data_IF_366138979388
#
_entry.id   IF_366138979388
#
_cell.length_a   1.000
_cell.length_b   1.000
_cell.length_c   1.000
_cell.angle_alpha   90.00
_cell.angle_beta   90.00
_cell.angle_gamma   90.00
#
_symmetry.space_group_name_H-M   'P 1'
#
loop_
_entity.id
_entity.type
_entity.pdbx_description
1 polymer ?
#
# COMPACT_ATOMS: atom_id res chain seq x y z
N UNK A 1 -12.30 19.89 4.82
CA UNK A 1 -11.50 18.54 3.76
C UNK A 1 -12.56 17.46 4.67
N UNK A 2 -13.52 17.20 5.34
CA UNK A 2 -13.86 16.46 5.44
C UNK A 2 -15.81 16.76 5.15
N UNK A 3 -15.85 17.88 4.95
CA UNK A 3 -16.75 18.52 3.85
C UNK A 3 -16.58 18.91 2.24
N UNK A 4 -17.94 18.02 1.62
CA UNK A 4 -17.89 17.52 0.39
C UNK A 4 -19.24 16.73 -0.06
N UNK A 5 -18.72 15.97 -1.39
CA UNK A 5 -19.13 15.20 -1.48
C UNK A 5 -18.66 14.38 -2.67
N UNK A 6 -19.66 12.67 -2.78
CA UNK A 6 -18.70 11.79 -3.60
C UNK A 6 -19.26 12.23 -5.45
N UNK A 7 -18.60 12.30 -6.10
CA UNK A 7 -18.76 12.92 -7.65
C UNK A 7 -18.14 12.01 -8.87
N UNK A 8 -18.65 11.57 -9.89
CA UNK A 8 -18.12 10.30 -10.90
C UNK A 8 -17.14 11.25 -11.42
N UNK A 9 -16.13 10.50 -12.00
CA UNK A 9 -14.86 11.18 -12.62
C UNK A 9 -14.24 10.01 -13.23
N UNK A 10 -14.61 9.79 -14.86
CA UNK A 10 -14.22 8.99 -15.35
C UNK A 10 -12.48 8.57 -15.83
N UNK A 11 -12.04 9.50 -15.53
CA UNK A 11 -10.31 9.54 -15.20
C UNK A 11 -9.73 8.69 -14.08
N UNK A 12 -10.85 8.33 -13.04
CA UNK A 12 -10.72 7.52 -12.33
C UNK A 12 -10.85 5.58 -12.49
N UNK A 13 -10.41 4.45 -12.31
CA UNK A 13 -9.29 4.21 -10.94
C UNK A 13 -7.26 5.16 -10.97
N UNK A 14 -7.54 5.39 -10.04
CA UNK A 14 -6.02 6.06 -10.07
C UNK A 14 -4.92 4.97 -10.58
N UNK A 15 -5.27 3.76 -10.87
CA UNK A 15 -4.29 2.41 -11.04
C UNK A 15 -5.74 1.43 -11.74
N UNK A 16 -4.42 0.76 -12.46
CA UNK A 16 -5.99 -0.70 -13.17
C UNK A 16 -6.16 -1.84 -12.06
N UNK A 17 -7.30 -2.28 -12.06
CA UNK A 17 -7.47 -3.42 -11.11
C UNK A 17 -6.68 -4.35 -11.64
N UNK A 18 -6.60 -5.16 -10.29
CA UNK A 18 -5.70 -6.46 -10.57
C UNK A 18 -4.16 -5.97 -11.21
N UNK A 19 -3.80 -4.74 -11.18
CA UNK A 19 -2.38 -4.33 -11.42
C UNK A 19 -1.39 -4.60 -10.09
N UNK A 20 -1.72 -4.81 -8.69
CA UNK A 20 -0.65 -4.86 -7.90
C UNK A 20 -1.22 -6.59 -7.40
N UNK A 21 -0.29 -7.08 -7.39
CA UNK A 21 -0.21 -8.59 -7.27
C UNK A 21 -0.36 -8.65 -5.56
N UNK A 22 -0.09 -7.94 -4.46
CA UNK A 22 -0.31 -7.99 -3.19
C UNK A 22 -1.03 -7.37 -2.52
N UNK A 23 -2.01 -7.36 -3.25
CA UNK A 23 -3.57 -6.84 -2.54
C UNK A 23 -4.28 -8.15 -1.47
N UNK A 24 -4.41 -8.05 -0.22
CA UNK A 24 -5.02 -9.23 0.05
C UNK A 24 -5.99 -9.38 -0.15
N UNK A 25 -6.62 -10.80 -0.16
CA UNK A 25 -8.09 -11.71 -1.12
C UNK A 25 -9.42 -11.04 -0.53
N UNK A 26 -9.01 -10.53 0.97
CA UNK A 26 -10.05 -9.67 1.40
C UNK A 26 -10.34 -8.05 0.76
N UNK A 27 -9.52 -7.58 0.23
CA UNK A 27 -9.96 -6.48 -0.12
C UNK A 27 -9.76 -6.46 -1.98
N UNK A 28 -9.59 -7.35 -2.51
CA UNK A 28 -9.48 -7.77 -4.04
C UNK A 28 -10.70 -8.11 -4.47
N UNK A 29 -11.72 -6.77 -5.05
CA UNK A 29 -13.06 -7.45 -5.34
C UNK A 29 -12.63 -7.69 -6.68
N UNK A 30 -12.17 -7.57 -7.59
CA UNK A 30 -11.25 -8.08 -9.10
C UNK A 30 -10.91 -9.63 -8.60
N UNK A 31 -10.18 -9.86 -8.24
CA UNK A 31 -9.83 -11.22 -7.84
C UNK A 31 -11.52 -11.99 -7.65
N UNK A 32 -12.38 -11.48 -6.47
CA UNK A 32 -13.06 -12.04 -5.92
C UNK A 32 -14.35 -12.07 -6.86
N UNK A 33 -13.84 -11.45 -8.64
CA UNK A 33 -15.26 -11.51 -9.40
C UNK A 33 -16.57 -10.93 -9.26
N UNK A 34 -16.36 -9.58 -8.52
CA UNK A 34 -17.04 -8.52 -8.57
C UNK A 34 -17.76 -8.12 -9.80
N UNK A 35 -18.95 -8.33 -10.58
CA UNK A 35 -19.53 -7.95 -11.61
C UNK A 35 -19.52 -6.73 -11.93
N UNK A 36 -19.79 -5.73 -11.32
CA UNK A 36 -19.85 -4.10 -11.41
C UNK A 36 -18.75 -3.91 -10.96
N UNK A 37 -18.06 -2.32 -11.54
CA UNK A 37 -17.05 -1.61 -11.55
C UNK A 37 -17.12 -0.04 -11.58
N UNK A 38 -18.04 0.06 -11.11
CA UNK A 38 -18.87 1.56 -11.40
C UNK A 38 -18.61 2.88 -9.89
N UNK A 39 -18.38 1.58 -8.73
CA UNK A 39 -18.03 2.04 -7.69
C UNK A 39 -16.30 2.72 -7.80
N UNK A 40 -15.39 2.06 -8.85
CA UNK A 40 -13.78 2.82 -8.79
C UNK A 40 -14.15 4.06 -9.56
N UNK A 41 -15.16 4.58 -10.29
CA UNK A 41 -15.11 5.86 -10.80
C UNK A 41 -15.62 7.58 -10.31
N UNK A 42 -15.53 7.17 -8.60
CA UNK A 42 -16.06 8.11 -7.73
C UNK A 42 -14.90 9.04 -7.20
N UNK A 43 -14.49 9.68 -7.15
CA UNK A 43 -13.81 10.72 -6.20
C UNK A 43 -14.32 11.64 -5.51
N UNK A 44 -13.60 12.07 -3.92
CA UNK A 44 -14.30 12.97 -2.90
C UNK A 44 -14.00 14.65 -3.54
N UNK A 45 -15.16 15.07 -3.67
CA UNK A 45 -14.79 16.59 -4.16
C UNK A 45 -15.38 17.46 -2.80
N UNK A 46 -14.20 18.60 -2.65
CA UNK A 46 -14.46 19.17 -1.64
C UNK A 46 -15.28 20.56 -1.86
N UNK A 47 -16.04 21.02 -1.11
CA UNK A 47 -17.27 22.56 -1.29
C UNK A 47 -16.68 23.31 -1.65
N UNK A 48 -15.41 23.74 -1.02
CA UNK A 48 -15.04 25.01 -1.14
C UNK A 48 -13.33 25.06 -1.94
N UNK A 49 -13.12 24.18 -2.41
CA UNK A 49 -11.63 23.91 -3.35
C UNK A 49 -11.92 22.36 -3.82
N UNK A 50 -10.86 22.55 -4.89
CA UNK A 50 -10.24 21.37 -5.66
C UNK A 50 -9.37 20.33 -4.97
N UNK A 51 -9.50 19.02 -4.84
CA UNK A 51 -8.08 18.23 -4.37
C UNK A 51 -7.36 18.28 -5.34
N UNK A 52 -6.11 18.52 -5.08
CA UNK A 52 -5.12 17.71 -6.49
C UNK A 52 -5.19 16.22 -6.74
N UNK A 53 -5.03 16.17 -8.10
CA UNK A 53 -5.09 14.55 -8.02
C UNK A 53 -4.15 13.90 -7.98
N UNK A 54 -4.05 12.94 -6.80
CA UNK A 54 -2.45 12.38 -6.45
C UNK A 54 -1.07 11.49 -7.35
N UNK A 55 -0.25 12.57 -7.15
CA UNK A 55 1.23 12.39 -7.45
C UNK A 55 1.90 11.28 -7.17
N UNK A 56 1.57 9.88 -7.23
CA UNK A 56 3.10 9.10 -6.96
C UNK A 56 4.22 9.50 -7.20
N UNK A 57 4.41 10.08 -8.42
CA UNK A 57 6.16 10.44 -8.45
C UNK A 57 6.81 11.47 -7.48
N UNK A 58 5.66 12.46 -7.24
CA UNK A 58 5.77 13.68 -6.18
C UNK A 58 5.69 12.83 -5.10
N UNK A 59 5.00 12.10 -4.60
CA UNK A 59 4.63 11.28 -3.73
C UNK A 59 6.19 10.70 -3.55
N UNK A 60 6.28 9.89 -4.08
CA UNK A 60 7.45 8.97 -3.97
C UNK A 60 9.15 9.98 -3.51
N UNK A 61 8.65 11.12 -4.05
CA UNK A 61 10.18 12.68 -3.60
C UNK A 61 10.21 12.69 -2.53
N UNK A 62 8.79 12.96 -1.98
CA UNK A 62 8.51 13.34 -0.75
C UNK A 62 9.29 12.29 0.53
N UNK A 63 8.86 10.99 0.27
CA UNK A 63 9.55 10.53 1.05
C UNK A 63 10.14 9.28 1.16
N UNK A 64 11.46 9.93 0.42
CA UNK A 64 12.61 9.75 -0.14
C UNK A 64 13.39 9.46 1.10
N UNK A 65 14.20 8.67 0.93
CA UNK A 65 14.85 8.51 2.71
C UNK A 65 14.29 8.56 3.90
N UNK A 66 12.60 8.47 4.43
CA UNK A 66 11.86 8.82 5.52
C UNK A 66 11.08 7.04 4.86
N UNK A 67 10.52 6.89 6.46
CA UNK A 67 9.47 5.77 6.54
C UNK A 67 8.58 6.62 6.71
N UNK A 68 7.32 5.77 6.00
CA UNK A 68 5.82 5.95 6.45
C UNK A 68 5.17 4.75 7.16
N UNK A 69 4.65 4.82 8.15
CA UNK A 69 4.26 3.68 8.66
C UNK A 69 2.69 3.78 9.10
N UNK A 70 2.16 2.91 8.72
CA UNK A 70 1.00 2.95 9.27
C UNK A 70 0.69 1.97 10.98
N UNK A 71 -0.12 2.30 11.63
CA UNK A 71 -0.24 2.13 12.86
C UNK A 71 -2.16 1.64 13.03
N UNK A 72 -2.24 0.80 13.69
CA UNK A 72 -3.88 0.74 13.79
C UNK A 72 -4.26 -0.98 13.45
N UNK A 73 -5.61 -0.87 13.12
CA UNK A 73 -6.11 -1.88 12.76
C UNK A 73 -6.52 -2.53 11.30
N UNK A 74 -7.31 -3.51 10.71
CA UNK A 74 -6.97 -4.07 9.30
C UNK A 74 -7.63 -2.78 8.57
N UNK A 75 -8.37 -1.75 9.11
CA UNK A 75 -8.68 -0.60 7.80
C UNK A 75 -7.06 0.14 7.34
N UNK A 76 -6.24 0.08 9.02
CA UNK A 76 -4.97 1.00 8.12
C UNK A 76 -4.02 -0.05 7.58
N UNK A 77 -4.34 -1.29 7.34
CA UNK A 77 -3.58 -2.23 6.42
C UNK A 77 -4.25 -1.69 5.03
N UNK A 78 -5.70 -1.72 5.03
CA UNK A 78 -6.25 -1.59 3.42
C UNK A 78 -5.86 -0.65 3.17
N UNK A 79 -5.47 0.93 4.26
CA UNK A 79 -5.36 1.94 3.25
C UNK A 79 -3.53 1.97 2.78
N UNK A 80 -3.33 1.43 3.46
CA UNK A 80 -1.85 1.07 3.33
C UNK A 80 -1.44 0.36 1.91
N UNK A 81 -2.48 -0.87 1.85
CA UNK A 81 -2.11 -1.48 0.84
C UNK A 81 -2.50 -0.66 -0.53
N UNK A 82 -3.90 -0.12 -0.44
CA UNK A 82 -3.85 1.06 -1.12
C UNK A 82 -3.51 2.05 -1.41
N UNK A 83 -2.43 2.52 -0.80
CA UNK A 83 -1.41 3.77 -1.08
C UNK A 83 -0.12 2.60 -1.79
N UNK A 84 0.06 1.69 -1.58
CA UNK A 84 0.91 0.96 -1.76
C UNK A 84 0.90 0.55 -3.45
N UNK A 85 -0.53 0.22 -3.53
CA UNK A 85 -0.76 0.24 -5.20
C UNK A 85 -0.41 1.13 -5.95
N UNK A 86 -0.83 2.63 -5.37
CA UNK A 86 -1.08 3.93 -6.14
C UNK A 86 0.68 4.10 -6.66
N UNK A 87 1.49 4.04 -5.86
CA UNK A 87 2.78 4.59 -5.33
C UNK A 87 3.38 3.45 -6.90
N UNK A 88 2.94 1.80 -6.74
CA UNK A 88 3.96 1.21 -7.56
C UNK A 88 3.67 1.94 -8.92
N UNK A 89 2.43 1.56 -9.47
CA UNK A 89 1.69 2.12 -10.68
C UNK A 89 2.06 3.53 -10.89
N UNK A 90 2.85 4.08 -10.33
CA UNK A 90 2.98 5.49 -10.69
C UNK A 90 5.21 5.53 -11.20
N UNK A 91 5.52 4.17 -11.11
CA UNK A 91 6.88 3.72 -10.98
C UNK A 91 6.93 2.86 -12.34
N UNK A 92 7.47 3.60 -13.46
CA UNK A 92 8.02 2.55 -14.40
C UNK A 92 9.00 1.10 -14.03
N UNK A 93 9.99 1.13 -13.15
CA UNK A 93 10.41 -0.16 -12.69
C UNK A 93 9.34 -0.17 -11.49
N UNK A 94 8.83 -1.27 -11.21
CA UNK A 94 7.91 -1.64 -10.22
C UNK A 94 8.45 -2.35 -9.20
N UNK A 95 10.15 -2.80 -9.44
CA UNK A 95 10.93 -3.38 -8.10
C UNK A 95 10.69 -2.74 -7.06
N UNK A 96 11.18 -1.35 -7.07
CA UNK A 96 12.26 -0.36 -5.98
C UNK A 96 10.83 0.12 -4.84
N UNK A 97 9.52 -0.75 -5.26
CA UNK A 97 8.59 0.11 -4.13
C UNK A 97 8.67 -0.62 -2.75
N UNK A 98 9.50 -1.94 -2.74
CA UNK A 98 9.13 -2.65 -1.58
C UNK A 98 10.72 -2.17 -0.30
N UNK A 99 11.17 -1.89 -0.65
CA UNK A 99 11.70 -0.74 0.05
C UNK A 99 11.24 0.44 0.88
N UNK A 100 10.67 1.18 0.58
CA UNK A 100 10.17 2.27 0.98
C UNK A 100 8.78 2.60 1.90
N UNK A 101 8.45 1.19 1.88
CA UNK A 101 7.11 1.32 2.98
C UNK A 101 7.07 -0.19 3.97
N UNK A 102 7.93 0.05 4.94
CA UNK A 102 7.33 -0.99 5.38
C UNK A 102 6.74 -0.67 6.95
N UNK A 103 6.01 -2.25 7.26
CA UNK A 103 5.63 -2.36 8.67
C UNK A 103 3.80 -1.45 8.40
N UNK A 104 2.79 -2.04 8.37
CA UNK A 104 1.22 -1.87 9.49
C UNK A 104 1.76 -2.41 10.54
N UNK A 105 2.17 -2.07 11.49
CA UNK A 105 1.98 -2.07 12.79
C UNK A 105 1.02 -2.20 13.13
N UNK A 106 0.31 -3.97 13.23
CA UNK A 106 -0.67 -4.30 13.76
C UNK A 106 -0.50 -4.16 15.31
N UNK A 107 -1.64 -3.75 16.24
CA UNK A 107 -1.62 -4.08 17.24
C UNK A 107 -2.04 -5.67 17.33
N UNK A 108 -1.52 -6.52 16.85
CA UNK A 108 -1.84 -7.85 16.85
C UNK A 108 -0.79 -8.72 17.82
N UNK A 109 -1.59 -8.46 19.41
CA UNK A 109 -1.67 -9.87 19.60
C UNK A 109 -1.60 -9.10 21.38
N UNK A 110 -2.59 -9.88 21.58
CA UNK A 110 -3.88 -9.56 23.14
C UNK A 110 -2.75 -10.19 24.13
N UNK A 111 -1.39 -11.04 23.77
CA UNK A 111 -1.12 -11.68 24.87
C UNK A 111 0.65 -11.03 24.96
N UNK A 112 0.84 -10.16 24.85
CA UNK A 112 2.25 -9.88 25.26
C UNK A 112 2.28 -7.97 25.55
N UNK A 113 2.62 -8.10 26.90
CA UNK A 113 2.52 -6.92 27.60
C UNK A 113 3.13 -5.20 26.16
N UNK A 114 2.06 -4.38 26.79
CA UNK A 114 2.69 -3.43 25.53
C UNK A 114 4.14 -2.72 25.67
N UNK A 115 4.47 -2.58 27.01
CA UNK A 115 5.68 -2.44 27.06
C UNK A 115 7.24 -2.78 26.21
N UNK A 116 6.50 -4.12 25.66
CA UNK A 116 7.53 -4.86 24.90
C UNK A 116 7.08 -4.31 23.40
N UNK A 117 6.24 -3.70 22.86
CA UNK A 117 6.10 -3.79 22.10
C UNK A 117 6.28 -2.15 21.05
N UNK A 118 6.11 -1.39 22.35
CA UNK A 118 6.54 0.06 22.07
C UNK A 118 8.43 0.20 21.93
N UNK A 119 8.93 -0.68 22.20
CA UNK A 119 10.61 -1.31 22.57
C UNK A 119 10.74 -1.82 21.17
N UNK A 120 9.72 -2.77 20.41
CA UNK A 120 10.09 -3.32 18.63
C UNK A 120 10.11 -2.22 17.81
N UNK A 121 8.89 -1.28 17.70
CA UNK A 121 8.47 -0.14 17.17
C UNK A 121 9.86 0.97 17.09
N UNK A 122 9.94 1.24 18.32
CA UNK A 122 11.75 1.99 18.73
C UNK A 122 12.67 1.67 17.84
N UNK A 123 13.14 0.50 18.37
CA UNK A 123 13.87 -0.25 17.82
C UNK A 123 14.28 -0.04 15.71
N UNK A 124 12.75 -0.71 15.53
CA UNK A 124 12.27 -0.73 14.11
C UNK A 124 12.69 1.03 13.41
N UNK A 125 11.75 2.07 14.42
CA UNK A 125 12.08 3.61 13.43
C UNK A 125 13.81 3.98 14.16
N UNK A 126 14.39 3.25 14.90
CA UNK A 126 15.80 3.41 14.94
C UNK A 126 16.93 3.07 14.08
N UNK A 127 16.82 2.12 13.33
CA UNK A 127 17.27 2.18 12.40
C UNK A 127 17.16 2.85 10.70
N UNK A 128 18.66 3.14 10.16
CA UNK A 128 18.50 4.18 9.66
C UNK A 128 17.92 3.47 7.83
N UNK A 129 17.04 4.03 7.95
CA UNK A 129 16.19 3.81 6.30
C UNK A 129 17.69 3.88 4.98
N UNK A 130 18.40 2.54 4.63
CA UNK A 130 19.01 1.87 3.79
C UNK A 130 18.98 2.56 2.94
N UNK A 131 19.21 3.72 2.18
CA UNK A 131 19.22 3.88 1.04
C UNK A 131 21.02 3.10 0.90
N UNK A 132 20.81 2.02 0.05
CA UNK A 132 21.79 1.36 -0.74
C UNK A 132 21.95 0.90 -1.92
N UNK A 133 22.14 1.78 -3.11
CA UNK A 133 22.23 1.39 -4.14
C UNK A 133 22.61 -0.21 -4.54
N UNK A 134 22.48 -1.01 -5.34
CA UNK A 134 22.94 -2.12 -6.31
C UNK A 134 23.90 -2.83 -5.62
N UNK A 135 23.46 -3.67 -4.62
CA UNK A 135 24.04 -5.19 -4.61
C UNK A 135 23.10 -6.57 -5.37
N UNK A 136 23.80 -7.00 -6.29
CA UNK A 136 23.30 -8.31 -6.69
C UNK A 136 23.37 -9.39 -5.96
N UNK A 137 22.48 -9.59 -5.27
CA UNK A 137 22.02 -11.30 -4.61
C UNK A 137 21.70 -12.21 -5.54
N UNK A 138 22.87 -12.67 -6.59
CA UNK A 138 22.52 -14.00 -7.35
C UNK A 138 22.29 -15.05 -6.14
N UNK A 139 21.38 -15.68 -6.77
CA UNK A 139 20.87 -17.30 -6.11
C UNK A 139 20.05 -17.55 -4.83
N UNK A 140 19.14 -17.68 -5.41
CA UNK A 140 18.06 -18.45 -3.99
C UNK A 140 16.56 -18.71 -5.32
N UNK A 141 16.77 -19.84 -5.64
CA UNK A 141 15.43 -20.59 -5.66
C UNK A 141 13.89 -20.52 -6.27
N UNK A 142 13.70 -20.23 -7.69
CA UNK A 142 12.60 -20.82 -7.83
C UNK A 142 12.29 -22.11 -6.82
N UNK A 143 11.00 -21.82 -6.46
CA UNK A 143 10.02 -23.41 -6.16
C UNK A 143 9.32 -22.67 -4.54
N UNK A 144 8.40 -21.47 -5.20
CA UNK A 144 6.62 -21.69 -4.08
C UNK A 144 5.93 -21.36 -5.39
N UNK A 145 5.44 -21.50 -6.47
CA UNK A 145 4.85 -21.29 -7.46
C UNK A 145 4.42 -22.87 -7.89
N UNK A 146 3.60 -23.85 -6.96
CA UNK A 146 2.86 -24.61 -7.33
C UNK A 146 2.35 -25.92 -6.06
N UNK A 147 1.05 -25.00 -5.04
CA UNK A 147 0.23 -25.48 -4.30
C UNK A 147 -0.74 -25.08 -4.32
N UNK A 148 -1.73 -25.29 -5.12
CA UNK A 148 -3.57 -25.27 -5.23
C UNK A 148 -4.39 -25.46 -6.47
N UNK A 149 -4.20 -26.43 -6.47
CA UNK A 149 -4.90 -26.83 -7.81
C UNK A 149 -5.84 -28.37 -6.94
N UNK A 150 -6.90 -27.90 -6.25
CA UNK A 150 -8.19 -29.05 -6.34
C UNK A 150 -8.91 -29.51 -7.22
N UNK A 151 -8.64 -30.38 -7.48
CA UNK A 151 -9.37 -31.73 -7.83
C UNK A 151 -8.80 -32.99 -8.20
#
# INVERSE_FOLDING_TARGET
MFDGMWVRDDSYPLYAPGSYPFIDESFNCFLNKRPDNCYEKYRWQLKHCNLPRLDGKNMLGLLRGKRLVFVGDSLNRNMWESLLCLLRNSMDDKSGVVEALVVVAAMLSPTRSLRAHSSLLHLFLSQPATSNSSTKASGASSDLAKKKTFT
#
